data_IF_106773230952
#
_entry.id   IF_106773230952
#
_cell.length_a   1.000
_cell.length_b   1.000
_cell.length_c   1.000
_cell.angle_alpha   90.00
_cell.angle_beta   90.00
_cell.angle_gamma   90.00
#
_symmetry.space_group_name_H-M   'P 1'
#
loop_
_entity.id
_entity.type
_entity.pdbx_description
1 polymer ?
#
# COMPACT_ATOMS: atom_id res chain seq x y z
N UNK A 1 -4.04 -10.51 -6.80
CA UNK A 1 -3.05 -9.30 -6.65
C UNK A 1 -2.97 -8.93 -5.44
N UNK A 2 -1.89 -8.42 -4.81
CA UNK A 2 -2.03 -8.15 -4.03
C UNK A 2 -1.46 -6.78 -3.59
N UNK A 3 -1.75 -5.92 -2.74
CA UNK A 3 -1.54 -4.31 -2.66
C UNK A 3 -1.33 -4.09 -1.02
N UNK A 4 0.17 -3.15 -1.12
CA UNK A 4 0.80 -2.90 0.13
C UNK A 4 0.39 -1.48 0.49
N UNK A 5 -0.44 -1.30 1.79
CA UNK A 5 -0.32 -0.41 2.26
C UNK A 5 0.44 0.55 3.01
N UNK A 6 0.42 1.59 3.25
CA UNK A 6 1.55 2.62 3.96
C UNK A 6 1.39 3.71 4.32
N UNK A 7 0.84 4.02 5.74
CA UNK A 7 0.61 5.42 5.79
C UNK A 7 0.78 5.62 7.40
N UNK A 8 1.87 6.75 7.49
CA UNK A 8 2.50 7.20 8.95
C UNK A 8 0.97 7.60 9.67
N UNK A 9 0.04 8.22 9.78
CA UNK A 9 -0.81 8.70 10.32
C UNK A 9 -2.17 8.45 10.71
N UNK A 10 -2.64 7.46 9.51
CA UNK A 10 -3.74 6.82 9.28
C UNK A 10 -4.27 5.34 9.89
N UNK A 11 -5.56 5.16 10.05
CA UNK A 11 -5.97 4.64 10.42
C UNK A 11 -5.83 3.45 9.42
N UNK A 12 -4.78 2.19 9.04
CA UNK A 12 -4.40 1.19 8.21
C UNK A 12 -5.46 0.68 8.08
N UNK A 13 -5.92 0.07 9.51
CA UNK A 13 -7.23 -1.33 9.48
C UNK A 13 -8.31 -0.55 8.97
N UNK A 14 -9.39 0.48 9.16
CA UNK A 14 -9.91 1.08 8.09
C UNK A 14 -10.07 0.79 7.24
N UNK A 15 -8.53 1.33 6.31
CA UNK A 15 -8.03 1.44 4.71
C UNK A 15 -7.66 -0.12 4.24
N UNK A 16 -7.42 -1.02 4.79
CA UNK A 16 -7.55 -2.46 4.59
C UNK A 16 -9.06 -3.19 4.36
N UNK A 17 -9.90 -2.67 5.17
CA UNK A 17 -11.04 -3.33 5.44
C UNK A 17 -12.24 -2.72 4.22
N UNK A 18 -11.74 -1.20 4.36
CA UNK A 18 -12.62 -0.39 2.93
C UNK A 18 -12.46 -0.86 1.12
N UNK A 19 -10.96 -1.31 1.17
CA UNK A 19 -9.92 -1.61 0.35
C UNK A 19 -10.28 -3.22 -0.24
N UNK A 20 -10.66 -3.96 1.11
CA UNK A 20 -11.20 -5.38 0.78
C UNK A 20 -12.52 -5.28 0.81
N UNK A 21 -13.35 -4.56 1.01
CA UNK A 21 -14.97 -4.34 0.54
C UNK A 21 -14.99 -4.35 -1.12
N UNK A 22 -14.12 -2.84 -1.33
CA UNK A 22 -14.07 -2.26 -2.54
C UNK A 22 -13.89 -3.87 -3.52
N UNK A 23 -12.68 -4.12 -3.51
CA UNK A 23 -11.53 -5.42 -4.12
C UNK A 23 -11.81 -6.79 -3.42
N UNK A 24 -12.40 -7.42 -3.15
CA UNK A 24 -12.52 -8.58 -2.48
C UNK A 24 -11.82 -9.99 -2.90
N UNK A 25 -11.26 -9.64 -4.31
CA UNK A 25 -10.22 -10.25 -4.57
C UNK A 25 -8.61 -10.30 -4.48
N UNK A 26 -8.38 -8.61 -4.15
CA UNK A 26 -7.33 -7.92 -3.76
C UNK A 26 -6.90 -8.58 -2.12
N UNK A 27 -5.46 -9.26 -2.22
CA UNK A 27 -4.91 -8.90 -0.59
C UNK A 27 -4.30 -7.45 -0.05
N UNK A 28 -5.30 -7.11 0.74
CA UNK A 28 -4.63 -5.89 1.32
C UNK A 28 -3.94 -6.29 2.55
N UNK A 29 -2.69 -5.53 2.66
CA UNK A 29 -2.06 -5.86 3.76
C UNK A 29 -0.77 -4.42 4.29
N UNK A 30 -1.02 -4.18 5.50
CA UNK A 30 -0.11 -2.96 5.77
C UNK A 30 1.48 -3.20 5.64
N UNK A 31 2.05 -2.39 5.29
CA UNK A 31 3.51 -2.84 5.03
C UNK A 31 4.19 -1.93 6.49
N UNK A 32 5.31 -3.28 6.59
CA UNK A 32 6.43 -2.41 7.51
C UNK A 32 7.57 -2.20 7.32
N UNK A 33 8.12 -1.82 7.86
CA UNK A 33 9.73 -1.68 7.33
C UNK A 33 10.05 -3.44 7.15
N UNK A 34 11.00 -3.74 6.65
CA UNK A 34 11.10 -5.34 6.34
C UNK A 34 10.60 -5.97 5.42
N UNK A 35 9.36 -5.75 5.04
CA UNK A 35 9.05 -6.48 4.58
C UNK A 35 9.34 -6.44 3.13
N UNK A 36 9.81 -7.70 2.77
CA UNK A 36 10.22 -7.26 1.10
C UNK A 36 9.50 -8.62 0.15
N UNK A 37 8.26 -8.85 0.86
CA UNK A 37 6.93 -9.70 -0.13
C UNK A 37 6.50 -9.03 -1.14
N UNK A 38 7.02 -10.25 -2.21
CA UNK A 38 6.29 -9.38 -4.12
C UNK A 38 4.55 -8.95 -3.68
N UNK A 39 4.50 -7.38 -4.09
CA UNK A 39 2.84 -6.89 -4.38
C UNK A 39 3.23 -6.57 -5.86
N UNK A 40 1.88 -6.15 -6.27
CA UNK A 40 1.36 -5.78 -7.38
C UNK A 40 1.54 -4.91 -7.50
N UNK A 41 0.55 -3.98 -6.24
CA UNK A 41 0.30 -2.58 -6.12
C UNK A 41 0.82 -1.57 -4.92
N UNK A 42 1.18 -0.66 -5.09
CA UNK A 42 1.21 0.22 -3.24
C UNK A 42 0.68 1.14 -3.39
N UNK A 43 -0.23 1.20 -2.36
CA UNK A 43 -1.01 2.57 -1.77
C UNK A 43 -0.21 3.07 -0.94
N UNK A 44 0.62 4.38 -1.27
CA UNK A 44 1.53 5.08 -0.16
C UNK A 44 1.44 6.61 -0.18
N UNK A 45 1.10 7.40 1.21
CA UNK A 45 1.66 8.24 1.23
C UNK A 45 2.76 8.99 2.45
N UNK A 46 3.66 9.64 1.48
CA UNK A 46 4.96 10.08 2.06
C UNK A 46 6.19 8.59 1.72
N UNK A 47 6.00 7.34 1.22
CA UNK A 47 6.90 6.70 1.51
C UNK A 47 8.05 6.63 1.49
N UNK A 48 8.84 5.78 2.67
CA UNK A 48 10.21 5.63 2.37
C UNK A 48 11.11 5.24 1.28
N UNK A 49 12.19 5.14 0.85
CA UNK A 49 12.34 5.05 -0.79
C UNK A 49 12.93 2.85 -0.50
N UNK A 50 13.10 2.72 0.67
CA UNK A 50 13.28 0.94 0.50
C UNK A 50 11.53 0.76 0.66
N UNK A 51 10.16 1.08 0.62
CA UNK A 51 9.38 0.73 -0.03
C UNK A 51 8.95 0.49 -1.22
N UNK A 52 9.80 1.04 -1.88
CA UNK A 52 9.75 1.29 -3.43
C UNK A 52 10.97 0.25 -4.41
N UNK A 53 12.07 0.60 -4.07
CA UNK A 53 13.40 0.19 -4.38
C UNK A 53 13.35 -0.93 -4.51
N UNK A 54 13.19 -1.51 -5.93
CA UNK A 54 13.57 -2.65 -6.18
C UNK A 54 12.27 -4.18 -6.45
N UNK A 55 11.42 -3.12 -5.82
CA UNK A 55 9.98 -3.71 -6.78
C UNK A 55 9.53 -3.44 -7.52
N UNK A 56 8.69 -4.80 -8.48
CA UNK A 56 8.19 -4.84 -9.92
C UNK A 56 7.12 -4.79 -9.18
N UNK A 57 6.53 -3.05 -9.73
CA UNK A 57 5.15 -2.78 -8.82
C UNK A 57 4.76 -2.29 -10.44
N UNK A 58 3.22 -3.14 -10.35
CA UNK A 58 2.04 -2.51 -11.66
C UNK A 58 1.92 -1.25 -11.57
N UNK A 59 1.41 -0.32 -10.51
CA UNK A 59 1.59 0.58 -10.36
C UNK A 59 1.43 1.10 -8.74
N UNK A 60 2.11 2.46 -8.41
CA UNK A 60 2.19 3.16 -7.31
C UNK A 60 1.06 4.09 -6.78
N UNK A 61 -0.03 3.85 -6.19
CA UNK A 61 -0.96 5.10 -6.06
C UNK A 61 -0.65 5.81 -4.67
N UNK A 62 0.04 7.51 -5.17
CA UNK A 62 0.26 8.00 -4.25
C UNK A 62 -1.24 8.14 -3.50
N UNK A 63 -1.09 8.66 -2.31
CA UNK A 63 -2.51 9.08 -1.39
C UNK A 63 -2.68 10.25 -1.40
N UNK A 64 -2.19 11.23 -2.35
CA UNK A 64 -1.97 12.59 -2.19
C UNK A 64 -3.12 13.33 -2.28
N UNK A 65 -3.66 14.16 -1.54
CA UNK A 65 -4.35 15.44 -2.15
C UNK A 65 -3.33 16.71 -2.19
N UNK A 66 -3.04 17.19 -2.92
CA UNK A 66 -2.33 18.54 -2.71
C UNK A 66 -3.53 19.89 -2.40
N UNK A 67 -3.70 20.69 -1.14
CA UNK A 67 -4.31 21.49 -1.31
C UNK A 67 -3.65 22.34 -1.71
#
# INVERSE_FOLDING_TARGET
MDIIFYHPTFDTQWWIEALRKAIPQARVRAWKSGDNDSADYALVWHPPVEMLAGRDLKAVFALGGRC
#
